data_IF_363580142343
#
_entry.id   IF_363580142343
#
_cell.length_a   1.000
_cell.length_b   1.000
_cell.length_c   1.000
_cell.angle_alpha   90.00
_cell.angle_beta   90.00
_cell.angle_gamma   90.00
#
_symmetry.space_group_name_H-M   'P 1'
#
loop_
_entity.id
_entity.type
_entity.pdbx_description
1 polymer ?
#
# COMPACT_ATOMS: atom_id res chain seq x y z
N UNK A 1 -40.45 -11.86 12.41
CA UNK A 1 -39.23 -11.22 13.10
C UNK A 1 -38.28 -11.93 12.18
N UNK A 2 -37.70 -10.65 10.95
CA UNK A 2 -36.73 -11.28 9.81
C UNK A 2 -35.60 -11.50 10.89
N UNK A 3 -34.99 -12.33 11.35
CA UNK A 3 -33.42 -12.07 12.11
C UNK A 3 -32.47 -11.94 11.23
N UNK A 4 -31.97 -9.94 11.04
CA UNK A 4 -30.71 -9.43 10.37
C UNK A 4 -29.84 -10.19 11.28
N UNK A 5 -29.22 -11.17 11.23
CA UNK A 5 -27.98 -12.13 11.97
C UNK A 5 -27.04 -11.64 10.74
N UNK A 6 -27.05 -10.77 9.98
CA UNK A 6 -25.61 -10.74 8.70
C UNK A 6 -24.61 -9.63 8.93
N UNK A 7 -24.30 -9.24 10.11
CA UNK A 7 -24.10 -7.56 10.33
C UNK A 7 -23.46 -7.76 12.15
N UNK A 8 -24.42 -7.92 12.79
CA UNK A 8 -24.08 -8.18 13.55
C UNK A 8 -22.39 -8.68 14.58
N UNK A 9 -21.40 -9.21 13.80
CA UNK A 9 -20.34 -9.90 14.90
C UNK A 9 -19.34 -8.56 14.16
N UNK A 10 -18.47 -8.18 15.05
CA UNK A 10 -17.53 -6.61 14.34
C UNK A 10 -16.14 -7.90 13.82
N UNK A 11 -17.04 -8.86 14.52
CA UNK A 11 -15.24 -9.54 13.71
C UNK A 11 -14.99 -9.76 12.35
N UNK A 12 -16.41 -9.85 11.96
CA UNK A 12 -16.50 -9.68 10.22
C UNK A 12 -16.42 -8.66 9.16
N UNK A 13 -16.01 -7.61 10.44
CA UNK A 13 -16.28 -5.50 9.37
C UNK A 13 -14.53 -6.10 10.03
N UNK A 14 -13.28 -6.27 10.88
CA UNK A 14 -13.17 -5.93 11.28
C UNK A 14 -11.77 -6.60 10.29
N UNK A 15 -12.19 -8.20 9.93
CA UNK A 15 -11.31 -9.34 9.22
C UNK A 15 -11.25 -8.72 7.28
N UNK A 16 -13.07 -7.93 7.05
CA UNK A 16 -13.00 -7.10 5.95
C UNK A 16 -12.12 -6.16 5.58
N UNK A 17 -11.80 -4.91 6.49
CA UNK A 17 -11.37 -4.00 6.41
C UNK A 17 -9.66 -4.39 6.48
N UNK A 18 -9.18 -5.46 7.49
CA UNK A 18 -7.79 -5.85 7.65
C UNK A 18 -7.59 -6.67 5.63
N UNK A 19 -8.39 -7.20 5.49
CA UNK A 19 -8.10 -7.64 3.82
C UNK A 19 -8.06 -6.96 2.59
N UNK A 20 -8.79 -5.44 2.82
CA UNK A 20 -9.10 -4.65 2.03
C UNK A 20 -7.45 -4.25 2.24
N UNK A 21 -6.83 -3.39 3.56
CA UNK A 21 -5.42 -2.86 3.72
C UNK A 21 -4.76 -3.81 2.99
N UNK A 22 -4.79 -5.22 3.24
CA UNK A 22 -3.49 -6.13 2.33
C UNK A 22 -3.65 -6.01 1.34
N UNK A 23 -4.75 -6.01 0.23
CA UNK A 23 -5.37 -5.65 -0.71
C UNK A 23 -4.53 -4.16 -1.42
N UNK A 24 -4.36 -3.53 -1.10
CA UNK A 24 -4.06 -1.92 -1.15
C UNK A 24 -2.71 -2.30 -0.99
N UNK A 25 -2.17 -2.67 0.03
CA UNK A 25 -0.57 -2.43 0.51
C UNK A 25 -0.03 -3.38 -0.80
N UNK A 26 0.02 -4.28 -1.38
CA UNK A 26 0.32 -4.96 -2.69
C UNK A 26 0.17 -4.44 -3.79
N UNK A 27 -1.25 -3.78 -3.68
CA UNK A 27 -1.00 -3.37 -5.62
C UNK A 27 -0.48 -2.12 -5.18
N UNK A 28 0.08 -1.13 -4.12
CA UNK A 28 0.80 0.48 -4.60
C UNK A 28 2.28 -0.17 -4.60
N UNK A 29 2.64 -1.75 -3.84
CA UNK A 29 3.75 -2.21 -4.09
C UNK A 29 3.85 -2.21 -5.51
N UNK A 30 3.33 -3.13 -6.02
CA UNK A 30 3.52 -3.81 -7.67
C UNK A 30 3.43 -2.32 -8.71
N UNK A 31 2.37 -1.32 -8.22
CA UNK A 31 2.15 -0.35 -8.84
C UNK A 31 3.57 0.52 -9.27
N UNK A 32 4.33 1.09 -7.88
CA UNK A 32 5.52 1.52 -7.43
C UNK A 32 6.79 0.73 -8.67
N UNK A 33 6.36 -0.54 -8.28
CA UNK A 33 7.77 -1.64 -8.93
C UNK A 33 7.71 -1.47 -10.42
N UNK A 34 6.03 -1.32 -11.24
CA UNK A 34 5.99 -0.77 -12.44
C UNK A 34 6.33 0.57 -12.96
N UNK A 35 5.80 1.47 -11.94
CA UNK A 35 6.24 3.04 -13.00
C UNK A 35 7.22 3.30 -12.38
N UNK A 36 7.55 3.20 -11.58
CA UNK A 36 9.00 4.07 -10.49
C UNK A 36 10.34 4.59 -11.54
N UNK A 37 10.74 4.23 -12.34
CA UNK A 37 11.46 4.56 -13.22
C UNK A 37 10.60 5.90 -14.09
N UNK A 38 9.65 5.60 -15.53
CA UNK A 38 8.81 5.95 -15.63
C UNK A 38 8.68 8.17 -15.10
N UNK A 39 8.03 7.34 -13.90
CA UNK A 39 7.85 8.54 -12.69
C UNK A 39 9.01 9.63 -12.52
N UNK A 40 9.60 8.86 -11.69
CA UNK A 40 10.83 10.00 -11.38
C UNK A 40 11.67 10.32 -12.60
N UNK A 41 11.64 9.62 -13.87
CA UNK A 41 12.31 10.48 -14.97
C UNK A 41 11.24 11.51 -15.41
N UNK A 42 9.74 11.41 -15.33
CA UNK A 42 8.85 12.63 -15.62
C UNK A 42 8.79 13.66 -14.65
N UNK A 43 9.33 13.71 -13.52
CA UNK A 43 9.95 14.64 -12.53
C UNK A 43 10.99 15.09 -12.64
N UNK A 44 12.02 14.14 -13.60
CA UNK A 44 13.84 15.60 -13.52
C UNK A 44 14.64 14.54 -13.15
N UNK A 45 14.58 13.45 -12.21
CA UNK A 45 15.43 12.71 -11.94
C UNK A 45 16.33 12.50 -12.66
N UNK A 46 17.46 12.63 -12.36
CA UNK A 46 18.98 12.22 -13.16
C UNK A 46 18.96 10.52 -12.76
N UNK A 47 19.64 9.71 -14.49
CA UNK A 47 19.60 8.65 -14.41
C UNK A 47 20.66 7.54 -13.40
N UNK A 48 21.54 8.56 -12.91
CA UNK A 48 22.62 8.17 -11.74
C UNK A 48 21.65 8.32 -10.50
N UNK A 49 20.61 8.75 -10.18
CA UNK A 49 19.84 8.68 -9.00
C UNK A 49 18.42 8.15 -8.76
N UNK A 50 18.30 7.05 -10.27
CA UNK A 50 17.00 6.80 -10.02
C UNK A 50 16.99 5.79 -8.76
N UNK A 51 17.86 4.50 -8.98
CA UNK A 51 18.22 3.72 -8.06
C UNK A 51 17.79 4.27 -6.47
N UNK A 52 18.85 5.17 -6.29
CA UNK A 52 18.99 5.71 -5.00
C UNK A 52 17.72 6.35 -4.35
N UNK A 53 17.10 7.27 -4.74
CA UNK A 53 15.24 7.84 -4.90
C UNK A 53 14.64 6.71 -4.72
N UNK A 54 14.90 5.87 -5.97
CA UNK A 54 13.93 4.80 -5.91
C UNK A 54 13.58 3.78 -5.12
N UNK A 55 14.77 3.72 -4.14
CA UNK A 55 15.07 3.17 -2.92
C UNK A 55 14.61 3.49 -1.79
N UNK A 56 14.69 4.80 -1.57
CA UNK A 56 14.70 5.62 -0.69
C UNK A 56 13.00 5.77 -0.42
N UNK A 57 12.20 6.46 -1.53
CA UNK A 57 11.04 6.53 -1.93
C UNK A 57 10.13 4.98 -0.88
N UNK A 58 10.80 3.87 -1.64
CA UNK A 58 10.29 2.12 -1.30
C UNK A 58 10.69 2.32 0.40
N UNK A 59 11.44 2.74 0.64
CA UNK A 59 11.91 2.36 2.19
C UNK A 59 10.76 3.45 3.03
N UNK A 60 10.44 4.63 2.75
CA UNK A 60 9.71 5.56 3.40
C UNK A 60 8.01 4.80 3.63
N UNK A 61 7.72 4.41 2.10
CA UNK A 61 6.42 3.56 2.00
C UNK A 61 6.69 2.02 2.83
N UNK A 62 7.48 0.99 2.93
CA UNK A 62 8.03 0.21 4.07
C UNK A 62 7.86 0.52 5.64
N UNK A 63 8.20 2.21 5.40
CA UNK A 63 8.24 2.71 7.03
C UNK A 63 6.64 2.93 7.52
N UNK A 64 6.03 3.52 6.32
CA UNK A 64 4.50 3.82 6.22
C UNK A 64 4.05 2.52 6.88
N UNK A 65 3.80 1.08 6.14
CA UNK A 65 3.43 0.01 7.00
C UNK A 65 3.84 -0.04 8.21
N UNK A 66 5.34 -0.45 8.72
CA UNK A 66 5.25 -0.35 9.97
C UNK A 66 4.72 0.15 11.15
N UNK A 67 4.31 1.33 10.19
CA UNK A 67 3.45 2.38 11.45
C UNK A 67 2.23 2.63 11.57
N UNK A 68 1.72 1.92 10.22
CA UNK A 68 0.62 2.20 10.29
C UNK A 68 -0.35 0.48 10.92
N UNK A 69 0.45 -0.41 11.02
CA UNK A 69 0.34 -1.99 11.56
C UNK A 69 0.61 -1.97 12.84
N UNK A 70 0.59 -0.60 13.77
CA UNK A 70 0.94 -0.62 15.10
C UNK A 70 -0.26 0.19 15.54
#
# INVERSE_FOLDING_TARGET
>A
MSKKEGLSNPFNLIVIVAALGYFVDIYDLILFGIVRVASLKGIGVPDDQLLTEGIYLLNMQMIGMLIGGI
#
